data_IF_515672700081
#
_entry.id   IF_515672700081
#
_cell.length_a   1.000
_cell.length_b   1.000
_cell.length_c   1.000
_cell.angle_alpha   90.00
_cell.angle_beta   90.00
_cell.angle_gamma   90.00
#
_symmetry.space_group_name_H-M   'P 1'
#
loop_
_entity.id
_entity.type
_entity.pdbx_description
1 polymer ?
#
# COMPACT_ATOMS: atom_id res chain seq x y z
N UNK A 1 10.49 17.45 36.70
CA UNK A 1 10.97 17.45 35.22
C UNK A 1 9.43 16.96 34.15
N UNK A 2 8.94 17.39 33.81
CA UNK A 2 7.76 16.56 33.21
C UNK A 2 8.21 16.05 31.38
N UNK A 3 8.37 14.55 31.43
CA UNK A 3 8.46 13.94 30.28
C UNK A 3 7.33 14.17 29.20
N UNK A 4 7.41 15.05 28.38
CA UNK A 4 6.99 15.55 27.34
C UNK A 4 6.80 14.47 26.36
N UNK A 5 6.18 13.32 26.64
CA UNK A 5 6.44 12.00 25.05
C UNK A 5 5.73 12.59 23.94
N UNK A 6 6.51 13.29 22.66
CA UNK A 6 5.89 12.93 21.52
C UNK A 6 4.36 12.77 21.06
N UNK A 7 3.70 13.36 21.07
CA UNK A 7 1.98 13.54 20.68
C UNK A 7 2.10 13.65 18.52
N UNK A 8 3.52 14.25 18.59
CA UNK A 8 3.35 14.75 17.13
C UNK A 8 3.86 13.64 15.94
N UNK A 9 4.01 12.26 16.01
CA UNK A 9 4.14 10.95 15.34
C UNK A 9 2.87 10.49 14.30
N UNK A 10 1.43 11.32 14.98
CA UNK A 10 0.26 10.38 14.78
C UNK A 10 -0.62 11.39 13.68
N UNK A 11 -0.11 13.02 13.86
CA UNK A 11 -1.04 13.60 13.41
C UNK A 11 -0.36 14.19 12.06
N UNK A 12 1.14 14.13 11.86
CA UNK A 12 1.27 13.86 10.41
C UNK A 12 0.86 13.24 9.17
N UNK A 13 0.66 11.88 9.91
CA UNK A 13 0.21 10.64 9.15
C UNK A 13 -1.37 11.44 8.39
N UNK A 14 -2.19 11.80 9.08
CA UNK A 14 -3.13 12.09 8.69
C UNK A 14 -3.29 12.89 8.32
N UNK A 15 -2.64 14.45 8.26
CA UNK A 15 -2.21 15.31 7.78
C UNK A 15 -1.72 15.11 5.80
N UNK A 16 -0.93 14.39 6.10
CA UNK A 16 -0.20 14.17 4.69
C UNK A 16 -1.26 13.42 3.78
N UNK A 17 -2.30 12.51 4.40
CA UNK A 17 -3.40 12.01 3.65
C UNK A 17 -4.28 13.05 2.97
N UNK A 18 -4.76 13.72 3.74
CA UNK A 18 -5.78 14.81 3.35
C UNK A 18 -4.88 16.21 2.25
N UNK A 19 -3.37 16.62 2.01
CA UNK A 19 -2.76 16.77 1.60
C UNK A 19 -2.48 16.47 0.06
N UNK A 20 -2.65 14.66 0.23
CA UNK A 20 -2.85 14.40 -1.31
C UNK A 20 -3.58 13.47 -1.59
N UNK A 21 -5.01 14.22 -0.93
CA UNK A 21 -5.96 13.77 -1.06
C UNK A 21 -6.52 15.01 -2.79
N UNK A 22 -6.02 16.46 -2.29
CA UNK A 22 -6.03 17.60 -3.49
C UNK A 22 -5.20 17.07 -4.68
N UNK A 23 -4.07 16.57 -4.61
CA UNK A 23 -3.27 15.87 -5.63
C UNK A 23 -3.84 14.79 -6.78
N UNK A 24 -5.35 14.18 -6.69
CA UNK A 24 -5.89 13.82 -7.34
C UNK A 24 -6.53 15.00 -8.68
N UNK A 25 -6.99 16.11 -8.38
CA UNK A 25 -7.38 16.44 -9.29
C UNK A 25 -8.31 16.14 -9.98
N UNK A 26 -8.85 16.06 -11.00
CA UNK A 26 -10.32 15.89 -11.18
C UNK A 26 -10.78 13.97 -11.17
N UNK A 27 -11.57 14.28 -10.72
CA UNK A 27 -12.54 13.31 -10.12
C UNK A 27 -13.58 12.58 -11.06
N UNK A 28 -13.67 11.18 -10.77
CA UNK A 28 -14.99 10.46 -10.82
C UNK A 28 -15.72 10.27 -10.01
N UNK A 29 -16.68 11.18 -9.37
CA UNK A 29 -18.06 11.38 -8.53
C UNK A 29 -18.59 10.25 -7.73
N UNK A 30 -18.25 8.75 -8.78
CA UNK A 30 -19.18 7.79 -8.48
C UNK A 30 -17.88 6.70 -7.80
N UNK A 31 -17.16 7.43 -8.21
CA UNK A 31 -16.08 6.30 -7.27
C UNK A 31 -14.88 6.77 -5.83
N UNK A 32 -14.45 6.18 -4.89
CA UNK A 32 -14.01 6.37 -3.63
C UNK A 32 -12.26 7.16 -3.91
N UNK A 33 -12.10 7.99 -3.70
CA UNK A 33 -10.51 8.23 -3.62
C UNK A 33 -9.49 7.15 -3.67
N UNK A 34 -9.49 6.39 -3.67
CA UNK A 34 -8.64 5.26 -3.80
C UNK A 34 -8.68 4.58 -4.86
N UNK A 35 -9.85 4.55 -5.97
CA UNK A 35 -10.16 4.22 -7.23
C UNK A 35 -9.97 4.89 -8.01
N UNK A 36 -9.97 6.15 -7.78
CA UNK A 36 -9.94 7.10 -8.54
C UNK A 36 -8.22 7.45 -8.64
N UNK A 37 -7.18 7.16 -7.84
CA UNK A 37 -6.16 7.42 -7.78
C UNK A 37 -5.50 5.99 -8.28
N UNK A 38 -6.26 5.28 -8.67
CA UNK A 38 -5.19 3.89 -8.87
C UNK A 38 -5.39 3.69 -10.37
N UNK A 39 -6.80 4.58 -10.65
CA UNK A 39 -7.08 4.37 -12.32
C UNK A 39 -5.94 5.77 -13.18
N UNK A 40 -5.41 7.14 -12.06
CA UNK A 40 -4.80 7.82 -12.44
C UNK A 40 -3.40 7.53 -12.59
N UNK A 41 -2.97 6.50 -11.75
CA UNK A 41 -1.72 6.14 -11.88
C UNK A 41 -1.31 4.90 -12.63
N UNK A 42 -2.44 4.37 -13.31
CA UNK A 42 -2.03 3.82 -14.55
C UNK A 42 -2.40 4.32 -15.75
N UNK A 43 -3.03 5.36 -15.66
CA UNK A 43 -3.29 6.62 -16.87
C UNK A 43 -2.09 7.39 -17.26
N UNK A 44 -1.71 7.46 -16.30
CA UNK A 44 -0.35 8.32 -16.06
C UNK A 44 1.17 7.65 -16.16
N UNK A 45 0.73 6.54 -16.31
CA UNK A 45 1.99 5.31 -16.55
C UNK A 45 1.51 5.02 -18.38
N UNK A 46 0.70 6.01 -18.62
CA UNK A 46 0.19 5.34 -20.47
C UNK A 46 -0.08 3.75 -20.48
N UNK A 47 -0.72 3.20 -19.72
CA UNK A 47 -1.56 2.00 -19.70
C UNK A 47 -2.84 2.31 -20.57
N UNK A 48 -3.06 1.31 -21.28
CA UNK A 48 -4.15 1.25 -22.11
C UNK A 48 -5.82 1.21 -20.92
N UNK A 49 -6.81 1.73 -21.17
CA UNK A 49 -7.92 1.32 -20.89
C UNK A 49 -8.34 -0.08 -20.99
N UNK A 50 -8.74 -0.66 -19.75
CA UNK A 50 -9.02 -2.52 -20.14
C UNK A 50 -7.53 -3.38 -20.22
N UNK A 51 -6.74 -2.87 -19.70
CA UNK A 51 -5.43 -3.55 -20.03
C UNK A 51 -5.09 -4.66 -19.04
N UNK A 52 -4.67 -5.76 -19.05
CA UNK A 52 -4.07 -6.49 -17.91
C UNK A 52 -2.82 -5.92 -17.40
N UNK A 53 -2.08 -4.85 -18.35
CA UNK A 53 -0.51 -4.31 -18.05
C UNK A 53 -1.37 -3.57 -16.44
N UNK A 54 -1.88 -3.03 -16.24
CA UNK A 54 -2.47 -2.61 -14.96
C UNK A 54 -1.66 -3.41 -13.55
N UNK A 55 -1.88 -4.36 -13.64
CA UNK A 55 -0.70 -5.36 -12.52
C UNK A 55 0.28 -4.92 -12.98
N UNK A 56 0.80 -4.75 -13.88
CA UNK A 56 2.30 -4.26 -13.40
C UNK A 56 2.54 -2.65 -12.61
N UNK A 57 1.66 -1.96 -13.30
CA UNK A 57 1.46 -0.74 -12.55
C UNK A 57 1.71 -0.81 -11.38
N UNK A 58 0.84 -1.75 -10.49
CA UNK A 58 0.34 -2.21 -9.51
C UNK A 58 1.54 -2.94 -8.31
N UNK A 59 2.01 -3.67 -8.89
CA UNK A 59 3.47 -4.56 -8.42
C UNK A 59 3.92 -3.71 -8.43
N UNK A 60 4.11 -2.44 -9.11
CA UNK A 60 5.90 -1.07 -9.58
C UNK A 60 5.35 -0.58 -8.10
N UNK A 61 3.90 0.12 -7.68
CA UNK A 61 3.37 0.68 -6.81
C UNK A 61 3.75 0.15 -5.30
N UNK A 62 3.48 -1.21 -5.66
CA UNK A 62 3.42 -2.19 -4.09
C UNK A 62 5.00 -2.11 -3.90
N UNK A 63 6.45 -2.38 -5.18
CA UNK A 63 7.85 -2.56 -4.59
C UNK A 63 7.89 -0.73 -4.20
N UNK A 64 7.76 0.16 -4.55
CA UNK A 64 7.92 1.70 -3.91
C UNK A 64 7.26 1.59 -3.06
N UNK A 65 6.25 1.47 -2.30
CA UNK A 65 5.88 0.95 -1.17
C UNK A 65 6.41 0.47 0.16
N UNK A 66 7.51 -0.51 -0.41
CA UNK A 66 7.80 -1.39 0.38
C UNK A 66 9.36 -0.67 0.52
N UNK A 67 10.06 0.14 -0.76
CA UNK A 67 11.22 0.32 -0.51
C UNK A 67 11.37 2.25 0.19
N UNK A 68 10.27 2.30 0.35
CA UNK A 68 10.25 3.61 1.34
C UNK A 68 10.49 3.10 2.82
N UNK A 69 10.49 1.55 3.26
CA UNK A 69 10.17 1.20 4.58
C UNK A 69 11.35 0.60 4.73
N UNK A 70 12.81 1.28 4.96
CA UNK A 70 14.14 0.66 4.69
C UNK A 70 14.49 -0.28 6.10
N UNK A 71 13.69 -0.90 6.70
CA UNK A 71 13.64 -1.51 8.02
C UNK A 71 12.50 -2.85 8.31
N UNK A 72 12.68 -4.18 8.25
CA UNK A 72 11.91 -4.94 8.40
C UNK A 72 11.63 -4.88 10.32
N UNK A 73 10.37 -4.87 10.30
CA UNK A 73 9.62 -4.77 11.81
C UNK A 73 8.36 -5.70 11.69
N UNK A 74 7.88 -6.32 13.18
CA UNK A 74 7.25 -7.24 13.06
C UNK A 74 5.54 -6.43 13.09
N UNK A 75 5.96 -5.03 13.05
CA UNK A 75 4.43 -4.22 13.25
C UNK A 75 4.42 -4.05 11.54
N UNK A 76 5.53 -4.50 10.76
CA UNK A 76 5.34 -3.92 9.05
C UNK A 76 4.74 -5.30 8.69
N UNK A 77 4.95 -6.06 8.83
CA UNK A 77 4.38 -7.64 8.25
C UNK A 77 3.00 -8.34 9.00
N UNK A 78 2.42 -7.42 10.15
CA UNK A 78 1.15 -6.99 10.44
C UNK A 78 0.24 -6.28 9.46
N UNK A 79 1.22 -5.22 8.90
CA UNK A 79 0.54 -4.22 8.20
C UNK A 79 0.09 -4.74 7.05
N UNK A 80 1.13 -5.56 6.38
CA UNK A 80 1.13 -6.26 5.23
C UNK A 80 -0.06 -7.50 5.20
N UNK A 81 -0.01 -8.07 6.30
CA UNK A 81 -0.97 -9.05 6.48
C UNK A 81 -2.43 -8.83 6.74
N UNK A 82 -2.60 -7.65 7.19
CA UNK A 82 -3.54 -6.87 7.22
C UNK A 82 -3.84 -6.27 5.69
N UNK A 83 -5.41 -6.73 5.00
CA UNK A 83 -5.76 -6.26 4.30
C UNK A 83 -6.00 -4.89 3.73
N UNK A 84 -6.22 -4.15 4.78
CA UNK A 84 -7.21 -2.88 5.22
C UNK A 84 -6.03 -2.10 5.07
N UNK A 85 -4.98 -2.16 6.40
CA UNK A 85 -3.51 -1.27 6.36
C UNK A 85 -2.96 -1.29 4.80
N UNK A 86 -2.80 -2.30 4.63
CA UNK A 86 -2.20 -2.55 2.80
C UNK A 86 -2.89 -1.48 2.23
N UNK A 87 -4.39 -1.84 1.82
CA UNK A 87 -5.13 -0.90 1.07
C UNK A 87 -4.58 0.78 1.01
N UNK A 88 -4.56 0.83 2.19
CA UNK A 88 -4.44 2.91 2.79
C UNK A 88 -3.20 3.04 2.22
N UNK A 89 -2.02 1.84 2.97
CA UNK A 89 -0.68 2.50 2.68
C UNK A 89 -0.47 2.68 0.76
N UNK A 90 -1.12 1.65 0.38
CA UNK A 90 -0.82 1.47 -1.18
C UNK A 90 -1.93 2.50 -2.15
N UNK A 91 -2.58 2.75 -1.71
CA UNK A 91 -3.23 4.51 -2.13
C UNK A 91 -2.29 5.80 -1.89
N UNK A 92 -1.94 5.69 -0.56
CA UNK A 92 -0.60 6.53 -0.66
C UNK A 92 0.35 7.05 -1.59
N UNK A 93 0.68 5.70 -1.76
CA UNK A 93 2.04 5.29 -2.37
C UNK A 93 1.52 5.95 -4.12
N UNK A 94 0.16 5.67 -4.34
CA UNK A 94 -0.26 5.66 -5.97
C UNK A 94 -0.67 7.58 -5.61
N UNK A 95 -0.60 8.16 -4.60
CA UNK A 95 -0.89 9.45 -4.83
C UNK A 95 0.50 10.20 -4.92
N UNK A 96 1.23 9.61 -4.13
CA UNK A 96 2.95 10.38 -3.98
C UNK A 96 3.37 10.24 -5.89
N UNK A 97 2.87 8.88 -6.31
CA UNK A 97 3.14 8.65 -7.83
C UNK A 97 2.39 9.87 -8.82
N UNK A 98 1.07 9.99 -8.61
CA UNK A 98 0.51 10.57 -9.66
C UNK A 98 1.11 12.38 -9.65
N UNK A 99 1.73 12.76 -8.18
CA UNK A 99 2.02 14.20 -7.88
C UNK A 99 3.54 13.91 -8.72
N UNK A 100 4.11 12.74 -8.89
CA UNK A 100 5.26 13.15 -9.67
C UNK A 100 5.29 13.07 -11.05
N UNK A 101 4.18 12.30 -11.28
CA UNK A 101 4.09 12.00 -13.08
C UNK A 101 2.98 13.05 -13.24
N UNK A 102 2.04 13.62 -13.13
CA UNK A 102 0.49 14.78 -13.67
C UNK A 102 1.40 15.47 -14.40
N UNK A 103 2.60 16.36 -13.85
CA UNK A 103 2.71 17.62 -14.50
C UNK A 103 3.06 17.34 -15.96
N UNK A 104 3.89 16.32 -15.68
CA UNK A 104 4.92 15.91 -17.04
C UNK A 104 3.91 15.33 -18.09
N UNK A 105 2.41 14.70 -18.24
CA UNK A 105 2.15 13.76 -18.46
C UNK A 105 0.70 14.67 -18.98
N UNK A 106 0.76 15.69 -18.12
CA UNK A 106 -0.50 17.00 -18.70
C UNK A 106 0.54 17.46 -20.31
N UNK A 107 1.82 17.90 -19.78
CA UNK A 107 2.32 18.72 -20.69
C UNK A 107 2.72 17.60 -22.23
N UNK A 108 2.57 16.32 -21.59
CA UNK A 108 2.55 15.27 -23.27
C UNK A 108 1.34 15.49 -24.32
N UNK A 109 0.32 15.53 -23.34
CA UNK A 109 -1.36 15.19 -23.81
C UNK A 109 -1.41 16.74 -24.56
N UNK A 110 -1.22 18.07 -24.30
CA UNK A 110 -1.48 19.58 -23.80
C UNK A 110 -1.33 19.40 -26.01
N UNK A 111 -2.01 20.36 -26.70
CA UNK A 111 -2.05 20.41 -27.78
C UNK A 111 -1.06 22.05 -27.73
N UNK A 112 -0.08 21.81 -28.63
CA UNK A 112 0.78 23.93 -28.14
C UNK A 112 0.18 24.45 -29.05
N UNK A 113 -0.72 24.21 -30.01
CA UNK A 113 -1.01 25.47 -30.72
C UNK A 113 -1.95 26.31 -29.59
N UNK A 114 -2.57 25.38 -28.77
CA UNK A 114 -3.89 25.88 -27.77
C UNK A 114 -3.36 26.67 -26.62
N UNK A 115 -2.22 26.49 -26.33
CA UNK A 115 -1.63 26.52 -25.60
C UNK A 115 -0.84 28.13 -24.98
N UNK A 116 -0.46 28.43 -26.53
CA UNK A 116 0.12 29.94 -26.81
C UNK A 116 -0.81 30.83 -26.56
N UNK A 117 -0.72 31.93 -25.78
CA UNK A 117 -1.68 32.72 -25.65
C UNK A 117 -2.29 32.78 -24.59
N UNK A 118 -2.35 31.85 -23.84
CA UNK A 118 -3.46 31.62 -22.90
C UNK A 118 -2.41 32.20 -21.50
N UNK A 119 -3.12 33.13 -20.67
CA UNK A 119 -2.52 33.65 -18.99
C UNK A 119 -2.99 32.27 -18.32
N UNK A 120 -2.01 32.59 -17.43
CA UNK A 120 -1.95 31.43 -16.08
C UNK A 120 -3.30 30.79 -15.39
N UNK A 121 -3.98 32.06 -15.42
CA UNK A 121 -5.81 30.83 -14.89
C UNK A 121 -6.25 30.20 -16.04
N UNK A 122 -6.74 30.74 -17.63
CA UNK A 122 -6.75 29.95 -18.34
C UNK A 122 -6.02 28.40 -18.99
N UNK A 123 -4.56 29.21 -18.32
CA UNK A 123 -3.75 27.86 -18.80
C UNK A 123 -4.33 25.99 -17.64
N UNK A 124 -4.80 26.94 -16.38
CA UNK A 124 -4.76 25.94 -15.64
C UNK A 124 -6.31 25.46 -15.62
N UNK A 125 -7.21 26.10 -16.15
CA UNK A 125 -8.51 25.25 -16.92
C UNK A 125 -8.49 24.71 -17.54
N UNK A 126 -7.89 25.03 -18.61
CA UNK A 126 -7.34 24.36 -19.85
C UNK A 126 -7.28 22.73 -18.89
N UNK A 127 -5.91 22.54 -18.63
CA UNK A 127 -5.29 21.65 -17.92
C UNK A 127 -5.69 20.56 -16.96
N UNK A 128 -6.94 21.46 -15.97
CA UNK A 128 -8.04 20.44 -15.77
C UNK A 128 -9.34 20.21 -16.50
N UNK A 129 -9.39 20.89 -17.95
CA UNK A 129 -10.62 20.26 -18.31
C UNK A 129 -10.18 19.05 -19.54
N UNK A 130 -8.79 19.13 -19.92
CA UNK A 130 -8.21 18.03 -20.52
C UNK A 130 -7.86 17.02 -20.08
N UNK A 131 -7.51 16.86 -17.96
CA UNK A 131 -7.15 15.94 -17.58
C UNK A 131 -9.02 15.20 -17.20
N UNK A 132 -9.56 15.61 -17.29
CA UNK A 132 -11.10 15.63 -16.67
C UNK A 132 -11.77 15.07 -18.14
N UNK A 133 -11.64 15.50 -19.35
CA UNK A 133 -12.00 14.41 -20.69
C UNK A 133 -11.38 13.61 -20.53
N UNK A 134 -10.31 13.45 -21.00
CA UNK A 134 -9.10 11.94 -21.07
C UNK A 134 -9.71 11.01 -20.04
N UNK A 135 -9.55 11.42 -18.62
CA UNK A 135 -9.77 10.74 -17.44
C UNK A 135 -11.41 9.66 -17.39
N UNK A 136 -12.14 10.45 -17.85
CA UNK A 136 -13.73 10.00 -18.28
C UNK A 136 -13.55 9.19 -19.47
N UNK A 137 -13.22 9.49 -20.47
CA UNK A 137 -12.81 8.07 -21.49
C UNK A 137 -12.28 7.22 -21.11
N UNK A 138 -10.55 7.69 -20.70
CA UNK A 138 -10.06 6.01 -20.15
C UNK A 138 -11.06 5.28 -19.06
N UNK A 139 -11.87 5.79 -18.13
CA UNK A 139 -12.34 5.27 -17.49
C UNK A 139 -14.01 4.30 -18.23
N UNK A 140 -14.53 4.81 -18.90
CA UNK A 140 -15.55 4.45 -19.61
C UNK A 140 -15.23 2.85 -20.90
N UNK A 141 -13.82 2.69 -20.69
CA UNK A 141 -13.31 1.60 -21.23
C UNK A 141 -13.10 0.70 -20.62
N UNK A 142 -13.69 0.45 -19.60
CA UNK A 142 -13.49 -0.54 -18.46
C UNK A 142 -14.76 -1.25 -18.00
N UNK A 143 -15.25 -2.20 -18.57
CA UNK A 143 -16.07 -3.38 -17.87
C UNK A 143 -15.76 -2.78 -16.87
N UNK A 144 -17.03 -2.73 -15.53
CA UNK A 144 -16.95 -2.89 -14.16
C UNK A 144 -15.82 -2.34 -13.51
N UNK A 145 -15.48 -0.96 -13.79
CA UNK A 145 -14.26 -0.41 -13.96
C UNK A 145 -13.96 -0.60 -11.92
N UNK A 146 -14.95 -0.53 -11.05
CA UNK A 146 -14.62 -0.86 -9.50
C UNK A 146 -14.28 -2.46 -9.82
N UNK A 147 -15.05 -3.13 -9.80
CA UNK A 147 -14.77 -4.49 -9.23
C UNK A 147 -12.93 -5.11 -10.52
N UNK A 148 -13.10 -4.96 -11.66
CA UNK A 148 -11.82 -5.20 -12.37
C UNK A 148 -10.79 -4.24 -11.62
N UNK A 149 -10.77 -3.00 -10.88
CA UNK A 149 -9.63 -2.57 -9.78
C UNK A 149 -9.26 -3.84 -8.70
N UNK A 150 -10.03 -4.19 -7.74
CA UNK A 150 -10.56 -4.89 -6.63
C UNK A 150 -9.95 -6.09 -7.06
N UNK A 151 -10.71 -6.99 -8.43
CA UNK A 151 -9.67 -8.28 -8.63
C UNK A 151 -7.94 -7.91 -8.81
N UNK A 152 -7.63 -7.34 -9.68
CA UNK A 152 -6.74 -7.07 -9.90
C UNK A 152 -5.36 -6.70 -9.17
N UNK A 153 -6.33 -5.91 -7.44
CA UNK A 153 -5.66 -5.58 -6.72
C UNK A 153 -5.58 -6.84 -5.85
N UNK A 154 -6.21 -7.57 -5.13
CA UNK A 154 -6.44 -9.52 -5.01
C UNK A 154 -5.44 -10.07 -5.62
N UNK A 155 -5.66 -10.03 -7.40
CA UNK A 155 -4.22 -10.64 -8.06
C UNK A 155 -2.96 -10.08 -7.61
N UNK A 156 -2.43 -9.27 -7.75
CA UNK A 156 -1.24 -8.22 -7.20
C UNK A 156 -0.91 -8.82 -5.85
N UNK A 157 -2.00 -8.49 -4.76
CA UNK A 157 -1.47 -8.98 -3.57
C UNK A 157 -0.76 -10.31 -3.12
N UNK A 158 -1.83 -11.22 -3.77
CA UNK A 158 -1.63 -13.06 -4.16
C UNK A 158 -0.65 -13.72 -4.75
N UNK A 159 0.09 -12.83 -5.98
CA UNK A 159 1.31 -12.68 -6.47
C UNK A 159 2.48 -12.41 -5.52
N UNK A 160 2.31 -11.32 -4.91
CA UNK A 160 3.52 -10.68 -4.14
C UNK A 160 3.49 -11.60 -2.60
N UNK A 161 2.80 -12.02 -1.91
CA UNK A 161 2.54 -12.75 -0.72
C UNK A 161 3.54 -14.01 -1.23
N UNK A 162 3.30 -14.93 -2.36
CA UNK A 162 3.79 -16.33 -3.03
C UNK A 162 5.00 -15.89 -3.19
N UNK A 163 5.78 -14.69 -3.35
CA UNK A 163 6.80 -13.94 -3.88
C UNK A 163 7.67 -13.98 -2.07
N UNK A 164 6.75 -13.08 -1.60
CA UNK A 164 7.60 -13.31 -0.10
C UNK A 164 7.77 -14.34 0.45
N UNK A 165 6.58 -15.31 0.27
CA UNK A 165 6.92 -16.71 0.78
C UNK A 165 8.04 -18.19 0.39
N UNK A 166 8.25 -17.31 -0.87
CA UNK A 166 9.60 -18.32 -1.52
C UNK A 166 10.62 -18.02 -1.51
N UNK A 167 10.69 -16.38 -0.96
CA UNK A 167 12.30 -15.68 -1.17
C UNK A 167 12.53 -15.63 0.66
N UNK A 168 11.72 -15.82 1.85
CA UNK A 168 12.29 -16.46 3.43
C UNK A 168 11.32 -17.84 3.23
N UNK A 169 11.07 -18.70 2.43
CA UNK A 169 10.71 -19.55 2.71
C UNK A 169 11.42 -20.84 4.19
N UNK A 170 12.49 -20.66 3.72
CA UNK A 170 13.60 -21.09 4.55
C UNK A 170 13.73 -20.59 5.98
N UNK A 171 13.77 -19.56 6.35
CA UNK A 171 13.60 -18.51 7.18
C UNK A 171 11.99 -18.97 7.90
N UNK A 172 10.94 -18.55 7.48
CA UNK A 172 9.64 -19.36 7.70
C UNK A 172 9.87 -21.04 8.70
N UNK A 173 10.71 -21.65 7.71
CA UNK A 173 10.62 -23.34 8.02
C UNK A 173 11.43 -23.51 9.32
N UNK A 174 12.67 -22.95 9.06
CA UNK A 174 13.53 -22.48 10.32
C UNK A 174 12.59 -22.16 12.02
N UNK A 175 11.71 -20.91 11.61
CA UNK A 175 10.74 -20.59 12.50
C UNK A 175 9.80 -21.77 12.74
N UNK A 176 9.33 -22.18 11.93
CA UNK A 176 8.36 -23.29 12.38
C UNK A 176 9.17 -24.31 13.27
N UNK A 177 9.60 -24.55 12.65
CA UNK A 177 10.37 -26.31 13.50
C UNK A 177 11.10 -25.77 14.90
N UNK A 178 11.20 -24.80 15.39
CA UNK A 178 11.42 -24.12 16.29
C UNK A 178 10.54 -24.04 17.36
N UNK A 179 9.07 -23.47 17.18
CA UNK A 179 8.10 -23.86 17.23
C UNK A 179 7.36 -24.97 17.48
N UNK A 180 7.68 -26.11 16.14
CA UNK A 180 7.39 -27.24 16.46
C UNK A 180 8.14 -27.82 18.23
N UNK A 181 9.36 -27.77 18.01
CA UNK A 181 10.28 -28.39 18.91
C UNK A 181 9.90 -27.64 20.65
N UNK A 182 9.64 -26.32 20.76
CA UNK A 182 9.14 -25.82 21.77
C UNK A 182 7.93 -26.58 22.02
N UNK A 183 7.16 -26.56 21.28
CA UNK A 183 5.46 -27.22 21.61
C UNK A 183 5.57 -29.24 21.52
N UNK A 184 7.03 -28.90 21.43
CA UNK A 184 6.80 -30.87 21.61
C UNK A 184 7.16 -30.96 23.01
N UNK A 185 8.31 -30.42 23.12
CA UNK A 185 9.15 -29.46 24.64
C UNK A 185 7.73 -29.78 25.70
N UNK A 186 7.29 -28.70 25.45
CA UNK A 186 6.37 -28.01 26.38
C UNK A 186 4.97 -29.47 26.85
N UNK A 187 4.80 -30.13 25.36
CA UNK A 187 4.13 -30.90 25.56
C UNK A 187 4.37 -32.32 26.31
N UNK A 188 5.48 -32.33 26.26
CA UNK A 188 6.01 -33.79 27.23
C UNK A 188 6.32 -33.42 28.56
N UNK A 189 6.58 -32.18 28.79
CA UNK A 189 6.82 -31.66 30.06
C UNK A 189 5.38 -31.50 30.60
N UNK A 190 4.14 -30.93 29.98
CA UNK A 190 2.78 -31.14 30.29
C UNK A 190 2.19 -32.37 30.86
N UNK A 191 2.62 -33.47 30.43
CA UNK A 191 2.17 -35.24 30.05
C UNK A 191 3.24 -35.38 31.85
N UNK A 192 4.13 -34.57 32.10
CA UNK A 192 5.43 -35.38 32.97
C UNK A 192 5.00 -34.42 34.94
N UNK A 193 4.53 -33.43 34.70
CA UNK A 193 4.50 -32.06 35.32
C UNK A 193 2.87 -31.96 35.69
N UNK A 194 2.20 -31.83 36.98
CA UNK A 194 0.74 -31.24 37.26
C UNK A 194 0.32 -29.63 36.60
N UNK A 195 1.70 -28.76 35.73
CA UNK A 195 1.55 -27.60 35.34
C UNK A 195 0.75 -27.82 33.74
N UNK A 196 -0.31 -27.19 33.39
CA UNK A 196 -0.30 -27.19 32.35
C UNK A 196 0.39 -26.39 31.80
N UNK A 197 0.46 -26.47 29.54
CA UNK A 197 0.87 -26.28 28.80
C UNK A 197 1.39 -24.62 28.89
N UNK A 198 0.23 -23.75 29.60
CA UNK A 198 -0.18 -22.56 29.22
C UNK A 198 0.49 -22.15 30.23
N UNK A 199 0.47 -22.66 31.73
CA UNK A 199 1.27 -21.67 33.03
C UNK A 199 3.00 -22.35 33.05
N UNK A 200 3.21 -23.31 32.02
CA UNK A 200 4.76 -23.34 31.09
C UNK A 200 5.31 -22.80 30.33
N UNK A 201 4.20 -21.73 29.24
CA UNK A 201 4.73 -21.15 28.45
C UNK A 201 4.82 -19.49 28.93
N UNK A 202 3.69 -19.38 30.05
CA UNK A 202 3.98 -17.96 30.47
C UNK A 202 5.32 -17.63 31.62
N UNK A 203 5.57 -19.14 32.41
CA UNK A 203 6.93 -18.92 32.93
C UNK A 203 8.21 -18.99 32.31
N UNK A 204 8.14 -19.47 31.06
CA UNK A 204 9.31 -19.50 29.98
C UNK A 204 9.94 -17.82 29.81
N UNK A 205 8.30 -17.58 28.87
CA UNK A 205 8.32 -15.63 28.74
C UNK A 205 8.52 -15.08 30.13
N UNK A 206 8.15 -15.19 31.11
CA UNK A 206 8.64 -14.54 32.58
C UNK A 206 9.96 -14.91 32.15
N UNK A 207 10.93 -15.85 32.64
CA UNK A 207 12.13 -16.42 32.64
C UNK A 207 13.07 -15.11 31.35
N UNK A 208 12.54 -15.84 30.36
CA UNK A 208 13.27 -14.80 29.47
C UNK A 208 13.19 -13.02 29.60
N UNK A 209 12.01 -12.85 29.89
CA UNK A 209 11.95 -11.22 30.37
C UNK A 209 12.57 -10.83 31.38
N UNK A 210 12.81 -11.35 32.23
CA UNK A 210 13.92 -11.20 33.58
C UNK A 210 14.89 -11.25 33.43
N UNK A 211 15.43 -11.85 32.06
CA UNK A 211 16.92 -12.28 31.59
C UNK A 211 17.41 -10.90 31.10
N UNK A 212 16.05 -10.27 30.36
CA UNK A 212 16.14 -8.92 29.47
C UNK A 212 16.22 -7.40 29.93
N UNK A 213 15.83 -7.32 31.28
CA UNK A 213 16.00 -6.08 32.25
C UNK A 213 16.78 -6.90 33.09
#
# INVERSE_FOLDING_TARGET
MNTTSSIYSKKGRNNRNLILADVIGSEIEAFDIGTNALFKAALFSNIKSGSEDISDVFLSLLKKSLAANSKISPYRLFSFLSYHYFKKKFIVTALEEIKKTRSNWLLMQCNVTELSGLDSKSSHFYFSHLEKRIFEEYVTGWIDAQFALEKEFKKVRKKFLLSLLKKYFNFLLFWCFIFIAIYIGLHITSKENSLTMWQQLKGWINFLLQRLY
#
